data_IF_143784199443
#
_entry.id   IF_143784199443
#
_cell.length_a   1.000
_cell.length_b   1.000
_cell.length_c   1.000
_cell.angle_alpha   90.00
_cell.angle_beta   90.00
_cell.angle_gamma   90.00
#
_symmetry.space_group_name_H-M   'P 1'
#
loop_
_entity.id
_entity.type
_entity.pdbx_description
1 polymer ?
#
# COMPACT_ATOMS: atom_id res chain seq x y z
N UNK A 1 25.54 24.30 -7.82
CA UNK A 1 24.10 24.68 -7.67
C UNK A 1 23.85 22.62 -7.30
N UNK A 2 23.25 22.68 -5.91
CA UNK A 2 22.96 21.14 -6.33
C UNK A 2 21.82 20.57 -6.35
N UNK A 3 21.99 19.67 -7.20
CA UNK A 3 21.33 18.78 -8.02
C UNK A 3 20.22 17.90 -7.12
N UNK A 4 19.15 18.33 -6.87
CA UNK A 4 17.88 17.94 -6.50
C UNK A 4 18.04 16.72 -7.01
N UNK A 5 17.81 15.54 -5.56
CA UNK A 5 17.84 14.15 -5.98
C UNK A 5 16.26 13.79 -6.58
N UNK A 6 16.30 13.34 -7.83
CA UNK A 6 15.01 12.75 -8.29
C UNK A 6 14.07 12.21 -7.81
N UNK A 7 13.09 12.95 -7.12
CA UNK A 7 12.04 12.49 -6.40
C UNK A 7 10.99 11.62 -7.59
N UNK A 8 10.02 11.10 -7.14
CA UNK A 8 9.19 10.36 -7.77
C UNK A 8 8.56 11.05 -8.59
N UNK A 9 7.52 10.71 -10.22
CA UNK A 9 6.64 11.43 -10.80
C UNK A 9 5.56 11.61 -10.43
N UNK A 10 4.56 12.38 -11.06
CA UNK A 10 3.19 12.39 -10.25
C UNK A 10 2.33 10.89 -10.29
N UNK A 11 2.85 10.64 -11.33
CA UNK A 11 2.37 9.22 -12.16
C UNK A 11 2.71 8.08 -11.48
N UNK A 12 4.42 8.07 -10.85
CA UNK A 12 4.89 7.06 -10.25
C UNK A 12 4.38 7.10 -8.73
N UNK A 13 3.70 8.47 -7.92
CA UNK A 13 2.85 8.49 -6.90
C UNK A 13 1.85 7.77 -6.80
N UNK A 14 0.99 8.04 -8.19
CA UNK A 14 -0.37 7.45 -8.32
C UNK A 14 -0.36 5.64 -8.72
N UNK A 15 0.56 5.67 -9.38
CA UNK A 15 0.84 3.75 -9.76
C UNK A 15 1.63 3.06 -8.30
N UNK A 16 2.47 3.70 -7.22
CA UNK A 16 2.41 3.01 -6.16
C UNK A 16 1.84 3.46 -5.18
N UNK A 17 0.55 3.99 -5.24
CA UNK A 17 -0.46 4.27 -4.57
C UNK A 17 -1.68 3.42 -4.44
N UNK A 18 -1.70 2.53 -5.88
CA UNK A 18 -2.29 2.17 -6.83
C UNK A 18 -2.02 0.50 -6.33
N UNK A 19 -0.97 0.21 -6.05
CA UNK A 19 -0.36 -1.10 -5.93
C UNK A 19 0.09 -1.13 -4.25
N UNK A 20 -0.10 -0.22 -3.30
CA UNK A 20 -0.41 -0.39 -1.91
C UNK A 20 -1.50 -0.59 -1.58
N UNK A 21 -2.69 0.19 -2.10
CA UNK A 21 -4.29 -0.38 -2.18
C UNK A 21 -4.46 -1.70 -2.59
N UNK A 22 -4.09 -2.53 -3.65
CA UNK A 22 -4.02 -3.55 -4.22
C UNK A 22 -3.52 -4.87 -3.35
N UNK A 23 -2.59 -4.51 -2.66
CA UNK A 23 -1.45 -5.51 -1.63
C UNK A 23 -2.77 -5.40 -0.40
N UNK A 24 -2.90 -4.15 0.37
CA UNK A 24 -3.71 -4.17 1.53
C UNK A 24 -5.03 -5.11 1.14
N UNK A 25 -6.04 -4.74 0.02
CA UNK A 25 -7.04 -5.94 -0.18
C UNK A 25 -6.59 -6.79 -0.50
N UNK A 26 -5.56 -7.49 -0.92
CA UNK A 26 -5.22 -8.81 -0.76
C UNK A 26 -5.10 -9.43 0.57
N UNK A 27 -4.72 -8.64 1.27
CA UNK A 27 -4.33 -9.48 2.59
C UNK A 27 -5.31 -9.57 3.27
N UNK A 28 -6.59 -8.35 2.96
CA UNK A 28 -7.95 -8.68 3.73
C UNK A 28 -8.84 -9.80 2.99
N UNK A 29 -9.00 -10.24 1.59
CA UNK A 29 -8.97 -11.27 1.46
C UNK A 29 -8.54 -12.71 1.63
N UNK A 30 -7.29 -12.09 2.22
CA UNK A 30 -6.48 -13.68 2.83
C UNK A 30 -7.16 -13.57 4.37
N UNK A 31 -7.46 -12.72 4.99
CA UNK A 31 -7.77 -12.64 6.34
C UNK A 31 -9.23 -13.52 6.35
N UNK A 32 -10.13 -12.98 5.57
CA UNK A 32 -11.52 -13.62 5.16
C UNK A 32 -11.50 -14.69 4.88
N UNK A 33 -10.88 -15.55 3.72
CA UNK A 33 -10.45 -17.01 3.43
C UNK A 33 -9.88 -17.90 4.42
N UNK A 34 -9.24 -17.45 5.24
CA UNK A 34 -8.45 -17.96 6.84
C UNK A 34 -9.73 -18.14 7.77
N UNK A 35 -10.30 -17.06 7.70
CA UNK A 35 -11.27 -16.92 8.89
C UNK A 35 -12.57 -17.89 8.50
N UNK A 36 -12.98 -18.23 7.02
CA UNK A 36 -14.29 -18.95 6.68
C UNK A 36 -13.74 -20.46 6.97
N UNK A 37 -12.15 -20.31 6.37
CA UNK A 37 -12.05 -22.24 6.35
C UNK A 37 -11.40 -22.71 7.79
N UNK A 38 -10.68 -21.91 8.63
CA UNK A 38 -10.59 -22.47 9.93
C UNK A 38 -11.21 -21.59 11.38
N UNK A 39 -11.60 -22.92 11.85
CA UNK A 39 -11.99 -22.02 13.42
C UNK A 39 -11.28 -21.76 14.21
N UNK A 40 -10.69 -20.57 13.85
CA UNK A 40 -8.94 -20.20 14.93
C UNK A 40 -9.59 -20.01 16.30
N UNK A 41 -9.29 -20.97 17.03
CA UNK A 41 -9.46 -20.47 18.60
C UNK A 41 -7.76 -20.55 19.29
N UNK A 42 -7.12 -19.60 20.06
CA UNK A 42 -5.85 -19.76 20.80
C UNK A 42 -4.91 -19.34 19.76
N UNK A 43 -3.74 -20.47 20.06
CA UNK A 43 -2.45 -19.78 19.17
C UNK A 43 -3.15 -20.34 17.68
N UNK A 44 -4.12 -20.86 17.21
CA UNK A 44 -4.22 -20.81 15.99
C UNK A 44 -4.79 -19.37 15.33
N UNK A 45 -4.70 -18.60 16.47
CA UNK A 45 -5.27 -17.15 15.29
C UNK A 45 -3.99 -16.20 14.68
N UNK A 46 -2.73 -17.21 14.50
CA UNK A 46 -1.58 -16.02 14.41
C UNK A 46 -1.71 -15.34 12.65
N UNK A 47 -2.22 -16.49 12.01
CA UNK A 47 -2.00 -16.48 10.89
C UNK A 47 -2.66 -14.85 10.52
N UNK A 48 -3.75 -14.50 10.95
CA UNK A 48 -4.72 -13.47 11.35
C UNK A 48 -4.29 -12.32 11.99
N UNK A 49 -3.33 -12.39 12.58
CA UNK A 49 -2.50 -11.59 13.26
C UNK A 49 -1.55 -10.98 12.28
N UNK A 50 -0.17 -12.06 11.65
CA UNK A 50 0.42 -11.95 10.63
C UNK A 50 -0.57 -11.04 9.75
N UNK A 51 -1.31 -11.55 9.03
CA UNK A 51 -2.09 -10.70 7.66
C UNK A 51 -2.20 -9.11 7.84
N UNK A 52 -3.31 -8.52 9.57
CA UNK A 52 -2.97 -7.50 10.69
C UNK A 52 -1.87 -6.97 10.44
N UNK A 53 -0.89 -7.47 11.12
CA UNK A 53 0.62 -6.56 11.17
C UNK A 53 1.12 -6.47 9.51
N UNK A 54 0.99 -7.02 8.33
CA UNK A 54 1.01 -6.82 7.40
C UNK A 54 0.25 -5.42 6.83
N UNK A 55 -0.81 -5.44 6.81
CA UNK A 55 -2.23 -4.57 6.65
C UNK A 55 -1.76 -3.80 7.35
N UNK A 56 -0.93 -3.60 8.47
CA UNK A 56 -0.75 -2.12 9.31
C UNK A 56 1.00 -1.55 9.05
N UNK A 57 1.55 -2.27 8.14
CA UNK A 57 2.86 -1.69 7.62
C UNK A 57 2.54 -1.82 6.27
N UNK A 58 1.40 -1.65 5.42
CA UNK A 58 1.04 -1.23 4.46
C UNK A 58 0.80 0.43 4.58
N UNK A 59 -0.42 0.28 5.20
CA UNK A 59 -1.00 1.57 6.25
C UNK A 59 0.25 2.33 6.23
N UNK A 60 1.76 1.86 7.30
CA UNK A 60 2.14 2.99 7.80
C UNK A 60 3.16 3.76 6.44
N UNK A 61 3.27 2.45 5.51
CA UNK A 61 4.17 3.04 4.24
C UNK A 61 3.05 4.07 3.69
N UNK A 62 1.99 3.64 3.10
CA UNK A 62 0.86 4.65 2.57
C UNK A 62 1.63 6.21 2.99
N UNK A 63 0.85 6.48 4.56
CA UNK A 63 0.93 7.46 5.36
C UNK A 63 2.61 8.08 5.27
N UNK A 64 3.62 7.49 4.97
CA UNK A 64 4.98 7.77 4.77
C UNK A 64 5.44 8.39 3.61
N UNK A 65 4.60 7.60 2.34
CA UNK A 65 4.86 7.95 0.92
C UNK A 65 3.93 9.19 0.35
N UNK A 66 2.75 9.02 1.61
CA UNK A 66 1.57 10.57 0.76
C UNK A 66 2.44 12.04 1.55
N UNK A 67 3.37 11.72 3.03
CA UNK A 67 3.93 13.02 3.27
C UNK A 67 5.11 13.49 2.77
N UNK A 68 5.33 11.83 1.78
CA UNK A 68 6.68 12.82 1.02
C UNK A 68 6.22 13.37 -0.15
N UNK A 69 5.27 12.89 -0.77
CA UNK A 69 4.17 13.60 -2.00
C UNK A 69 3.86 15.06 -1.49
N UNK A 70 3.87 15.25 -0.62
CA UNK A 70 3.22 16.49 -0.01
C UNK A 70 3.75 17.42 0.13
N UNK A 71 5.36 17.03 0.53
CA UNK A 71 6.70 17.58 0.48
C UNK A 71 6.76 18.14 -1.03
N UNK A 72 6.54 17.00 -1.79
CA UNK A 72 7.48 17.08 -3.29
C UNK A 72 6.75 18.04 -4.21
N UNK A 73 5.12 17.86 -3.87
CA UNK A 73 4.56 18.73 -4.58
C UNK A 73 3.64 20.14 -3.84
N UNK A 74 4.40 20.14 -2.57
CA UNK A 74 3.99 21.19 -1.64
C UNK A 74 3.13 22.50 -2.82
N UNK A 75 4.10 22.78 -3.57
CA UNK A 75 3.59 24.13 -4.26
C UNK A 75 2.90 23.73 -5.54
N UNK A 76 2.14 22.51 -5.56
CA UNK A 76 0.89 22.10 -6.80
C UNK A 76 -0.36 22.57 -5.95
N UNK A 77 -0.97 23.16 -6.06
CA UNK A 77 -2.20 23.13 -5.41
C UNK A 77 -3.31 22.32 -5.84
N UNK A 78 -3.24 22.19 -7.63
CA UNK A 78 -3.76 21.09 -8.11
C UNK A 78 -3.86 19.64 -7.64
N UNK A 79 -2.33 19.56 -7.51
CA UNK A 79 -2.64 18.31 -6.28
C UNK A 79 -3.03 17.95 -5.40
N UNK A 80 -3.92 16.78 -5.79
CA UNK A 80 -4.49 16.02 -4.06
C UNK A 80 -3.49 14.76 -3.96
N UNK A 81 -2.71 15.05 -3.34
CA UNK A 81 -1.72 14.05 -2.72
C UNK A 81 -2.48 12.67 -2.19
N UNK A 82 -3.52 13.49 -1.23
CA UNK A 82 -4.05 12.11 0.07
C UNK A 82 -5.03 11.42 -1.46
N UNK A 83 -5.30 11.43 -1.92
CA UNK A 83 -6.02 11.08 -3.10
C UNK A 83 -5.03 9.40 -3.81
N UNK A 84 -3.61 10.27 -3.57
CA UNK A 84 -2.90 9.31 -4.66
C UNK A 84 -2.38 8.14 -3.48
N UNK A 85 -2.32 8.24 -2.53
CA UNK A 85 -2.27 7.12 -1.75
C UNK A 85 -3.07 7.14 -0.15
N UNK A 86 -4.86 7.47 -0.74
CA UNK A 86 -6.04 7.06 0.64
C UNK A 86 -6.77 6.65 -0.61
N UNK A 87 -6.98 5.73 -1.35
CA UNK A 87 -7.57 5.21 -2.37
C UNK A 87 -9.26 4.36 -2.00
N UNK A 88 -9.52 4.35 -0.78
CA UNK A 88 -10.70 3.91 -0.73
C UNK A 88 -12.03 4.17 -1.55
N UNK A 89 -12.11 2.79 -1.71
CA UNK A 89 -13.19 2.72 -2.96
C UNK A 89 -13.22 3.56 -4.62
N UNK A 90 -12.12 3.14 -5.17
CA UNK A 90 -11.50 3.05 -6.14
C UNK A 90 -11.82 2.24 -7.32
N UNK A 91 -12.74 1.91 -8.17
CA UNK A 91 -12.75 0.71 -9.15
C UNK A 91 -11.35 0.17 -9.74
N UNK A 92 -10.30 0.95 -10.08
CA UNK A 92 -9.43 0.52 -10.55
C UNK A 92 -8.49 -0.13 -9.82
N UNK A 93 -8.83 -1.22 -8.69
CA UNK A 93 -7.83 -2.20 -8.16
C UNK A 93 -7.66 -3.03 -9.77
N UNK A 94 -6.23 -3.12 -9.59
CA UNK A 94 -5.17 -4.03 -10.40
C UNK A 94 -5.87 -5.31 -9.98
N UNK A 95 -6.52 -5.74 -10.91
CA UNK A 95 -6.79 -7.49 -10.43
C UNK A 95 -5.91 -8.15 -10.68
N UNK A 96 -5.01 -8.33 -11.53
CA UNK A 96 -3.50 -9.12 -11.53
C UNK A 96 -2.43 -8.11 -11.43
N UNK A 97 -2.19 -7.83 -10.03
CA UNK A 97 -0.67 -7.05 -9.66
C UNK A 97 0.38 -8.06 -10.17
N UNK A 98 1.17 -7.97 -10.68
CA UNK A 98 2.49 -8.43 -11.44
C UNK A 98 2.73 -9.02 -9.47
N UNK A 99 3.86 -10.03 -9.85
CA UNK A 99 4.48 -10.92 -8.77
C UNK A 99 5.24 -10.17 -7.80
N UNK A 100 5.33 -10.08 -6.72
CA UNK A 100 6.02 -9.50 -6.27
C UNK A 100 7.41 -9.83 -6.14
N UNK A 101 8.31 -8.98 -6.93
CA UNK A 101 9.73 -9.15 -7.07
C UNK A 101 10.37 -9.41 -5.83
N UNK A 102 10.82 -11.04 -5.15
CA UNK A 102 11.55 -10.92 -3.74
C UNK A 102 12.51 -9.92 -3.32
N UNK A 103 12.27 -9.54 -2.72
CA UNK A 103 13.50 -8.56 -2.53
C UNK A 103 14.89 -8.99 -2.46
N UNK A 104 15.87 -8.39 -2.97
CA UNK A 104 17.31 -8.54 -3.34
C UNK A 104 17.77 -9.35 -2.13
N UNK A 105 18.04 -10.59 -1.96
CA UNK A 105 19.48 -10.76 -1.16
C UNK A 105 20.36 -10.21 -1.01
N UNK A 106 20.87 -9.82 0.19
CA UNK A 106 22.21 -9.04 0.58
C UNK A 106 23.07 -10.18 0.28
#
# INVERSE_FOLDING_TARGET
MAKRKPGFTLEQHDQLGLELQTMYDRLGKIDVEISKHYRLSGKESKPLELTKKAQQAIWNLRDKMGNVARKEFIHSPEIDVKRLYDRAGRDDHVTNPRPIRPFPEE
#
